data_IF_975285343776
#
_entry.id   IF_975285343776
#
_cell.length_a   1.000
_cell.length_b   1.000
_cell.length_c   1.000
_cell.angle_alpha   90.00
_cell.angle_beta   90.00
_cell.angle_gamma   90.00
#
_symmetry.space_group_name_H-M   'P 1'
#
loop_
_entity.id
_entity.type
_entity.pdbx_description
1 polymer ?
#
# COMPACT_ATOMS: atom_id res chain seq x y z
N UNK A 1 10.88 15.58 -3.31
CA UNK A 1 11.10 14.56 -4.05
C UNK A 1 9.45 13.94 -3.50
N UNK A 2 9.08 13.35 -4.70
CA UNK A 2 8.06 12.64 -4.68
C UNK A 2 7.79 11.34 -3.27
N UNK A 3 6.42 11.67 -2.57
CA UNK A 3 6.74 10.17 -2.08
C UNK A 3 5.73 9.30 -2.01
N UNK A 4 5.50 8.44 -1.35
CA UNK A 4 4.70 7.22 -1.54
C UNK A 4 3.08 7.81 -1.47
N UNK A 5 2.91 8.44 -0.62
CA UNK A 5 1.40 9.30 -0.45
C UNK A 5 0.98 9.93 -1.88
N UNK A 6 1.92 10.72 -2.30
CA UNK A 6 1.49 11.64 -3.00
C UNK A 6 1.36 10.78 -4.53
N UNK A 7 2.44 9.79 -4.84
CA UNK A 7 1.80 9.09 -5.50
C UNK A 7 0.51 8.13 -5.84
N UNK A 8 0.37 7.79 -4.43
CA UNK A 8 -0.59 7.64 -4.40
C UNK A 8 -2.13 8.03 -4.25
N UNK A 9 -2.13 9.16 -4.19
CA UNK A 9 -3.51 9.92 -4.13
C UNK A 9 -3.52 10.34 -5.99
N UNK A 10 -2.61 10.52 -6.75
CA UNK A 10 -2.67 10.46 -7.97
C UNK A 10 -3.25 9.07 -8.45
N UNK A 11 -3.13 7.94 -8.18
CA UNK A 11 -3.40 6.92 -8.96
C UNK A 11 -4.90 6.62 -8.28
N UNK A 12 -5.00 7.09 -7.15
CA UNK A 12 -6.36 7.30 -6.40
C UNK A 12 -7.92 8.33 -7.52
N UNK A 13 -7.01 8.84 -7.80
CA UNK A 13 -7.76 10.10 -8.67
C UNK A 13 -8.27 9.47 -9.94
N UNK A 14 -6.67 8.90 -10.56
CA UNK A 14 -7.34 7.98 -11.61
C UNK A 14 -8.19 6.53 -12.01
N UNK A 15 -7.90 6.14 -10.59
CA UNK A 15 -8.48 4.75 -10.54
C UNK A 15 -9.88 5.04 -10.13
N UNK A 16 -10.23 6.01 -9.25
CA UNK A 16 -11.53 6.34 -8.14
C UNK A 16 -11.30 5.24 -7.08
N UNK A 17 -10.26 4.98 -6.82
CA UNK A 17 -9.73 4.38 -5.24
C UNK A 17 -9.36 5.52 -4.35
N UNK A 18 -9.40 4.86 -2.82
CA UNK A 18 -9.18 5.83 -1.80
C UNK A 18 -8.57 5.18 -0.78
N UNK A 19 -7.97 5.78 0.00
CA UNK A 19 -6.97 5.01 1.04
C UNK A 19 -7.52 4.44 1.58
N UNK A 20 -8.70 4.83 1.97
CA UNK A 20 -9.81 3.88 2.65
C UNK A 20 -9.87 2.08 2.46
N UNK A 21 -10.40 2.39 1.26
CA UNK A 21 -10.12 1.03 0.31
C UNK A 21 -9.01 0.12 0.89
N UNK A 22 -7.88 0.78 0.36
CA UNK A 22 -6.58 0.41 0.38
C UNK A 22 -6.27 -0.28 1.69
N UNK A 23 -6.60 1.02 3.14
CA UNK A 23 -6.50 0.29 4.40
C UNK A 23 -7.29 -1.12 4.69
N UNK A 24 -8.87 -1.32 4.04
CA UNK A 24 -9.49 -2.26 4.41
C UNK A 24 -9.00 -3.72 3.57
N UNK A 25 -8.22 -3.41 2.16
CA UNK A 25 -8.21 -4.38 1.69
C UNK A 25 -7.03 -5.18 2.19
N UNK A 26 -6.28 -4.34 2.41
CA UNK A 26 -4.51 -4.60 3.07
C UNK A 26 -4.79 -5.11 4.12
N UNK A 27 -5.62 -4.93 5.10
CA UNK A 27 -5.96 -5.90 6.13
C UNK A 27 -6.66 -7.23 5.69
N UNK A 28 -7.72 -7.33 5.08
CA UNK A 28 -8.66 -8.59 4.87
C UNK A 28 -6.89 -9.32 4.34
N UNK A 29 -6.13 -9.12 2.83
CA UNK A 29 -5.04 -9.64 2.64
C UNK A 29 -4.12 -10.18 3.65
N UNK A 30 -3.81 -8.82 4.70
CA UNK A 30 -2.79 -9.61 5.66
C UNK A 30 -3.06 -10.80 6.40
N UNK A 31 -4.76 -10.69 7.04
CA UNK A 31 -4.88 -11.46 7.97
C UNK A 31 -5.33 -13.01 6.73
N UNK A 32 -5.73 -12.93 5.79
CA UNK A 32 -5.98 -14.58 5.14
C UNK A 32 -5.00 -14.75 3.89
N UNK A 33 -4.03 -13.76 3.31
CA UNK A 33 -3.47 -14.57 2.24
C UNK A 33 -1.94 -14.31 2.93
N UNK A 34 -0.95 -15.64 3.15
CA UNK A 34 0.25 -15.77 3.92
C UNK A 34 0.94 -14.89 3.52
N UNK A 35 1.08 -15.08 1.91
CA UNK A 35 1.82 -14.51 1.13
C UNK A 35 2.30 -12.83 1.26
N UNK A 36 1.02 -12.28 0.96
CA UNK A 36 0.73 -10.85 1.19
C UNK A 36 1.94 -10.34 2.65
N UNK A 37 0.95 -11.28 3.66
CA UNK A 37 2.01 -10.89 4.97
C UNK A 37 3.53 -10.83 4.98
N UNK A 38 3.77 -12.36 4.51
CA UNK A 38 5.07 -11.84 4.74
C UNK A 38 5.95 -11.23 3.79
N UNK A 39 5.45 -10.67 2.76
CA UNK A 39 6.03 -9.71 1.75
C UNK A 39 5.91 -8.22 3.44
N UNK A 40 4.91 -7.70 3.59
CA UNK A 40 4.71 -6.95 4.56
C UNK A 40 5.65 -6.82 5.55
N UNK A 41 5.60 -8.31 6.03
CA UNK A 41 6.43 -8.07 7.64
C UNK A 41 8.24 -8.08 7.17
N UNK A 42 8.11 -8.30 6.03
CA UNK A 42 9.75 -8.64 5.34
C UNK A 42 10.28 -7.44 5.06
N UNK A 43 9.42 -6.57 5.15
CA UNK A 43 9.54 -5.06 4.40
C UNK A 43 10.37 -4.45 5.23
N UNK A 44 11.81 -3.66 5.32
CA UNK A 44 12.60 -3.08 5.98
C UNK A 44 12.83 -1.55 5.62
N UNK A 45 12.21 -1.39 4.24
CA UNK A 45 12.86 -0.34 4.11
C UNK A 45 12.08 -0.23 2.66
N UNK A 46 11.66 0.89 2.33
CA UNK A 46 10.83 1.61 0.97
C UNK A 46 11.37 2.62 0.43
N UNK A 47 11.43 1.42 -1.18
CA UNK A 47 12.63 2.05 -2.22
C UNK A 47 12.31 3.41 -2.40
N UNK A 48 11.21 4.30 -2.32
CA UNK A 48 10.28 5.47 -2.57
C UNK A 48 11.26 6.79 -1.20
N UNK A 49 11.54 6.39 -0.68
CA UNK A 49 12.44 6.64 0.59
C UNK A 49 13.77 7.40 0.56
N UNK A 50 13.72 7.79 1.31
CA UNK A 50 15.33 8.85 1.07
C UNK A 50 16.35 7.84 1.96
#
# INVERSE_FOLDING_TARGET
>A
KADLFENFKIECVKRKFSFQKLADRSLYLYLTDEDFRKQINSQVKLDLED
#
